data_IF_898702818862
#
_entry.id   IF_898702818862
#
_cell.length_a   1.000
_cell.length_b   1.000
_cell.length_c   1.000
_cell.angle_alpha   90.00
_cell.angle_beta   90.00
_cell.angle_gamma   90.00
#
_symmetry.space_group_name_H-M   'P 1'
#
loop_
_entity.id
_entity.type
_entity.pdbx_description
1 polymer ?
#
# COMPACT_ATOMS: atom_id res chain seq x y z
N UNK A 1 -1.15 0.60 34.24
CA UNK A 1 -0.48 0.17 32.47
C UNK A 1 -0.87 2.55 32.43
N UNK A 2 -0.19 2.62 31.25
CA UNK A 2 -0.70 4.02 30.59
C UNK A 2 -1.76 4.20 29.94
N UNK A 3 -3.35 4.39 29.55
CA UNK A 3 -3.85 4.59 28.41
C UNK A 3 -3.45 5.66 27.46
N UNK A 4 -3.17 6.89 27.77
CA UNK A 4 -3.08 7.70 27.17
C UNK A 4 -2.22 9.23 28.05
N UNK A 5 -1.84 9.99 27.71
CA UNK A 5 -1.52 10.99 27.82
C UNK A 5 -2.65 12.48 27.37
N UNK A 6 -2.83 13.19 27.94
CA UNK A 6 -3.47 14.58 27.73
C UNK A 6 -2.25 15.70 27.95
N UNK A 7 -2.95 16.83 26.55
CA UNK A 7 -1.70 17.91 26.63
C UNK A 7 -2.89 19.36 27.01
N UNK A 8 -3.15 20.23 27.93
CA UNK A 8 -4.40 20.93 28.28
C UNK A 8 -3.53 22.36 27.56
N UNK A 9 -2.35 22.63 26.79
CA UNK A 9 -1.94 23.76 26.96
C UNK A 9 -0.69 24.11 27.68
N UNK A 10 -0.62 23.63 28.79
CA UNK A 10 0.27 24.17 29.55
C UNK A 10 1.18 22.92 30.05
N UNK A 11 0.24 22.00 30.66
CA UNK A 11 0.81 21.14 31.46
C UNK A 11 0.14 19.54 31.07
N UNK A 12 1.03 18.61 30.76
CA UNK A 12 0.88 17.09 30.70
C UNK A 12 0.22 16.42 31.50
N UNK A 13 -0.91 15.46 31.28
CA UNK A 13 -1.45 14.04 32.35
C UNK A 13 -0.94 13.36 31.67
N UNK A 14 -0.90 12.19 32.66
CA UNK A 14 -1.19 11.06 32.38
C UNK A 14 -2.30 9.98 32.81
N UNK A 15 -2.84 9.32 31.87
CA UNK A 15 -4.24 8.81 32.05
C UNK A 15 -3.97 6.98 32.20
N UNK A 16 -4.59 6.63 33.32
CA UNK A 16 -5.10 5.40 33.37
C UNK A 16 -5.80 4.80 34.16
N UNK A 17 -6.50 3.24 34.10
CA UNK A 17 -7.33 3.11 34.79
C UNK A 17 -6.96 2.52 35.52
N UNK A 18 -8.34 2.51 36.90
CA UNK A 18 -7.99 2.39 38.64
C UNK A 18 -9.15 1.88 38.40
N UNK A 19 -9.62 0.60 38.61
CA UNK A 19 -10.68 -0.42 38.56
C UNK A 19 -11.87 -0.04 37.86
N UNK A 20 -13.13 0.69 38.20
CA UNK A 20 -14.02 1.45 37.25
C UNK A 20 -14.13 2.75 37.36
N UNK A 21 -12.71 3.73 37.80
CA UNK A 21 -12.64 4.66 37.20
C UNK A 21 -11.35 5.66 36.30
N UNK A 22 -11.06 6.77 35.71
CA UNK A 22 -10.37 7.03 35.20
C UNK A 22 -9.43 8.05 35.65
N UNK A 23 -8.23 7.98 36.04
CA UNK A 23 -7.38 8.53 36.66
C UNK A 23 -6.23 9.66 36.31
N UNK A 24 -6.31 10.74 36.24
CA UNK A 24 -5.53 11.86 35.64
C UNK A 24 -4.24 12.32 36.74
N UNK A 25 -3.52 12.08 35.97
CA UNK A 25 -2.15 12.76 37.24
C UNK A 25 -0.98 13.25 36.14
N UNK A 26 -0.68 14.77 37.08
CA UNK A 26 -0.03 15.92 36.29
C UNK A 26 1.49 15.16 36.06
N UNK A 27 1.83 15.63 34.71
CA UNK A 27 3.81 14.95 34.50
C UNK A 27 4.00 16.03 34.20
N UNK A 28 5.39 16.57 35.43
CA UNK A 28 6.47 17.81 34.81
C UNK A 28 7.41 17.12 33.45
N UNK A 29 7.12 18.06 32.93
CA UNK A 29 7.73 18.41 31.42
C UNK A 29 8.46 19.44 31.36
N UNK A 30 9.32 19.40 30.85
CA UNK A 30 10.13 21.17 30.08
C UNK A 30 8.88 21.52 28.57
N UNK A 31 8.03 21.32 28.38
CA UNK A 31 7.50 21.65 27.25
C UNK A 31 6.21 22.83 27.36
N UNK A 32 6.93 23.94 27.01
CA UNK A 32 6.73 25.08 27.04
C UNK A 32 4.76 24.89 26.62
N UNK A 33 4.18 26.44 26.74
CA UNK A 33 2.46 26.87 26.69
C UNK A 33 2.61 26.64 25.31
N UNK A 34 1.51 26.31 24.56
CA UNK A 34 0.69 26.29 23.33
C UNK A 34 1.76 25.59 22.35
N UNK A 35 2.25 24.56 22.99
CA UNK A 35 3.49 23.36 22.18
C UNK A 35 2.36 22.78 21.27
N UNK A 36 2.94 22.19 20.19
CA UNK A 36 2.46 21.20 19.15
C UNK A 36 3.34 19.88 20.16
N UNK A 37 2.09 18.71 20.43
CA UNK A 37 3.01 18.13 21.33
C UNK A 37 2.35 15.82 20.46
N UNK A 38 3.17 15.45 20.54
CA UNK A 38 2.92 14.17 19.76
C UNK A 38 3.65 12.83 21.33
N UNK A 39 3.05 11.58 21.59
CA UNK A 39 3.33 10.78 22.25
C UNK A 39 4.16 10.07 21.45
N UNK A 40 5.70 9.09 21.63
CA UNK A 40 5.84 8.58 20.64
C UNK A 40 5.92 7.15 21.28
N UNK A 41 6.04 7.17 22.66
CA UNK A 41 5.89 5.97 24.04
C UNK A 41 5.73 6.33 25.42
N UNK A 42 6.20 5.52 25.79
CA UNK A 42 5.93 5.69 27.40
C UNK A 42 7.02 7.01 28.18
N UNK A 43 6.93 8.14 28.21
CA UNK A 43 7.60 8.83 28.62
C UNK A 43 8.53 9.40 27.70
N UNK A 44 8.01 9.52 26.64
CA UNK A 44 8.80 10.09 25.31
C UNK A 44 7.98 10.71 24.15
N UNK A 45 7.99 12.12 24.30
CA UNK A 45 7.49 12.99 23.68
C UNK A 45 7.98 13.85 22.84
N UNK A 46 7.54 14.41 21.64
CA UNK A 46 8.02 15.05 20.25
C UNK A 46 7.03 16.14 20.52
N UNK A 47 7.27 17.72 20.58
CA UNK A 47 6.80 18.92 20.11
C UNK A 47 7.76 19.93 19.82
N UNK A 48 6.88 20.54 18.90
CA UNK A 48 7.57 21.98 18.54
C UNK A 48 7.08 23.06 18.89
N UNK A 49 8.00 24.10 19.71
CA UNK A 49 7.23 25.27 20.65
C UNK A 49 6.66 26.82 19.70
N UNK A 50 5.97 27.19 20.11
CA UNK A 50 5.56 28.21 19.67
C UNK A 50 6.25 29.66 18.49
N UNK A 51 7.25 29.30 19.14
CA UNK A 51 8.35 30.82 19.19
C UNK A 51 9.54 30.14 18.07
N UNK A 52 9.63 29.03 18.23
CA UNK A 52 10.35 27.89 17.10
C UNK A 52 9.33 27.07 16.03
N UNK A 53 8.67 27.26 15.31
CA UNK A 53 7.79 26.51 14.35
C UNK A 53 8.40 25.17 13.74
N UNK A 54 9.42 25.23 13.76
CA UNK A 54 10.18 24.33 12.61
C UNK A 54 11.53 23.86 13.40
N UNK A 55 11.64 23.69 14.61
CA UNK A 55 12.36 23.41 15.56
C UNK A 55 11.57 22.16 15.98
N UNK A 56 11.81 20.80 15.36
CA UNK A 56 11.09 19.46 16.62
C UNK A 56 12.46 19.06 17.79
N UNK A 57 11.41 19.13 18.95
CA UNK A 57 12.25 18.60 20.14
C UNK A 57 11.96 17.24 20.47
N UNK A 58 12.41 16.44 21.32
CA UNK A 58 12.27 15.29 21.97
C UNK A 58 12.35 15.05 23.06
N UNK A 59 11.83 14.97 23.88
CA UNK A 59 11.99 14.87 25.55
C UNK A 59 11.78 13.28 25.70
N UNK A 60 12.69 12.75 26.45
CA UNK A 60 12.32 11.91 27.56
C UNK A 60 13.04 12.09 28.80
N UNK A 61 12.68 11.62 29.88
CA UNK A 61 12.79 11.65 31.22
C UNK A 61 13.69 11.40 31.70
N UNK A 62 14.85 9.97 30.91
CA UNK A 62 16.16 9.48 31.21
C UNK A 62 17.13 10.55 30.39
N UNK A 63 16.87 10.63 29.31
CA UNK A 63 18.15 11.52 27.97
C UNK A 63 17.97 12.85 28.35
N UNK A 64 16.84 13.75 28.46
CA UNK A 64 16.46 15.00 28.77
C UNK A 64 15.90 15.68 27.02
N UNK A 65 16.14 16.89 26.42
CA UNK A 65 15.54 17.12 25.10
C UNK A 65 16.62 17.35 24.36
N UNK A 66 16.16 16.79 23.19
CA UNK A 66 17.37 17.13 22.03
C UNK A 66 16.19 17.62 20.41
N UNK A 67 16.91 18.26 19.99
CA UNK A 67 16.75 19.30 19.01
C UNK A 67 16.76 19.06 17.80
N UNK A 68 16.14 19.02 16.72
CA UNK A 68 16.30 18.59 15.06
C UNK A 68 15.74 19.58 14.47
N UNK A 69 16.36 20.25 13.25
CA UNK A 69 16.03 20.97 12.57
C UNK A 69 14.87 20.50 11.35
N UNK A 70 13.80 20.92 11.11
CA UNK A 70 12.77 20.88 10.34
C UNK A 70 13.02 21.80 8.73
N UNK A 71 12.55 21.39 7.53
CA UNK A 71 12.73 21.83 6.15
C UNK A 71 11.78 23.24 6.56
N UNK A 72 10.56 23.61 7.26
CA UNK A 72 9.68 24.55 7.57
C UNK A 72 8.89 24.13 9.00
N UNK A 73 8.67 25.62 8.87
CA UNK A 73 7.21 25.22 9.94
C UNK A 73 6.29 24.91 10.09
N UNK A 74 5.81 24.13 10.89
CA UNK A 74 4.77 23.00 10.78
C UNK A 74 3.54 23.43 11.95
N UNK A 75 2.13 23.07 12.57
CA UNK A 75 0.77 23.40 12.90
C UNK A 75 0.51 22.23 13.72
N UNK A 76 0.93 20.72 13.16
CA UNK A 76 0.62 19.82 13.82
C UNK A 76 1.66 18.58 14.20
N UNK A 77 1.49 17.59 15.21
CA UNK A 77 2.01 16.48 14.91
C UNK A 77 1.61 15.09 15.09
N UNK A 78 1.87 14.40 14.89
CA UNK A 78 1.29 12.59 14.66
C UNK A 78 2.21 11.93 15.04
N UNK A 79 2.19 10.73 15.65
CA UNK A 79 2.88 9.62 15.39
C UNK A 79 2.64 8.62 14.84
N UNK A 80 2.88 7.85 13.80
CA UNK A 80 1.93 6.83 12.91
C UNK A 80 3.72 5.96 12.74
N UNK A 81 3.41 4.73 12.55
CA UNK A 81 4.41 3.46 12.35
C UNK A 81 5.86 3.79 12.75
N UNK A 82 6.05 4.54 14.13
CA UNK A 82 7.63 4.45 14.83
C UNK A 82 8.09 5.63 13.97
N UNK A 83 6.93 6.61 13.17
CA UNK A 83 7.82 8.13 12.60
C UNK A 83 6.87 8.97 13.25
N UNK A 84 7.81 10.19 13.38
CA UNK A 84 6.80 11.79 13.99
C UNK A 84 6.77 12.35 12.62
N UNK A 85 5.37 12.49 12.25
CA UNK A 85 4.80 13.53 11.21
C UNK A 85 4.63 14.84 11.70
N UNK A 86 5.41 15.83 10.74
CA UNK A 86 4.94 16.91 11.44
C UNK A 86 4.67 17.87 9.95
N UNK A 87 3.48 18.39 10.38
CA UNK A 87 2.17 19.04 9.39
C UNK A 87 2.69 20.53 9.09
N UNK A 88 3.40 20.74 7.54
CA UNK A 88 3.56 21.69 7.14
C UNK A 88 2.16 22.33 6.47
N UNK A 89 2.53 23.52 5.75
CA UNK A 89 1.11 24.05 5.16
C UNK A 89 0.67 23.67 4.10
N UNK A 90 1.85 22.67 2.78
CA UNK A 90 1.39 22.04 2.08
C UNK A 90 2.06 20.76 2.02
N UNK A 91 2.21 20.33 3.02
CA UNK A 91 3.40 19.34 2.87
C UNK A 91 3.35 18.73 4.24
N UNK A 92 3.80 17.65 4.55
CA UNK A 92 4.11 16.63 5.49
C UNK A 92 5.46 16.28 5.63
N UNK A 93 6.50 16.68 6.92
CA UNK A 93 7.72 16.37 7.06
C UNK A 93 7.52 14.99 7.99
N UNK A 94 8.26 13.85 7.62
CA UNK A 94 7.86 12.13 7.95
C UNK A 94 9.39 12.37 9.02
N UNK A 95 10.03 12.24 10.06
CA UNK A 95 11.22 12.44 10.99
C UNK A 95 11.06 10.68 11.11
N UNK A 96 12.21 10.30 11.13
CA UNK A 96 12.76 8.80 11.94
C UNK A 96 13.62 9.06 12.54
N UNK A 97 13.20 8.91 13.97
CA UNK A 97 13.64 8.81 14.87
C UNK A 97 14.96 7.90 14.94
N UNK A 98 15.62 6.74 14.49
CA UNK A 98 16.20 5.67 14.08
C UNK A 98 17.50 6.22 13.18
N UNK A 99 17.04 7.23 12.34
CA UNK A 99 17.95 7.18 11.46
C UNK A 99 18.23 9.40 11.66
N UNK A 100 17.43 9.89 12.03
CA UNK A 100 17.41 11.09 12.26
C UNK A 100 17.10 11.92 11.07
N UNK A 101 16.79 11.45 9.80
CA UNK A 101 16.23 11.50 8.33
C UNK A 101 15.03 12.19 8.43
N UNK A 102 14.86 12.87 7.50
CA UNK A 102 13.60 13.34 7.46
C UNK A 102 12.93 13.60 5.98
N UNK A 103 11.83 13.26 5.48
CA UNK A 103 11.50 13.16 4.49
C UNK A 103 10.25 13.71 4.39
N UNK A 104 10.12 13.92 3.00
CA UNK A 104 8.83 15.43 2.68
C UNK A 104 8.02 14.85 1.58
N UNK A 105 6.79 15.03 2.11
CA UNK A 105 5.40 14.60 0.96
C UNK A 105 5.08 16.03 0.65
N UNK A 106 5.04 15.63 -0.66
CA UNK A 106 4.39 17.07 -1.33
C UNK A 106 2.54 17.08 -1.01
N UNK A 107 1.80 17.95 -0.23
CA UNK A 107 0.25 17.18 -0.84
C UNK A 107 -0.23 18.62 -1.93
N UNK A 108 0.68 19.64 -2.35
CA UNK A 108 0.12 20.84 -2.92
C UNK A 108 -1.06 21.71 -2.85
N UNK A 109 -2.01 21.23 -1.98
CA UNK A 109 -3.42 21.51 -1.09
C UNK A 109 -2.89 21.86 0.51
N UNK A 110 -3.30 23.30 0.88
CA UNK A 110 -3.60 23.32 1.81
C UNK A 110 -4.01 22.31 3.07
N UNK A 111 -2.90 21.69 4.07
CA UNK A 111 -3.35 20.82 4.91
C UNK A 111 -4.26 21.66 6.40
N UNK A 112 -5.07 21.80 6.71
CA UNK A 112 -6.45 22.12 7.82
C UNK A 112 -5.83 21.04 8.98
N UNK A 113 -6.61 19.62 8.70
CA UNK A 113 -5.93 19.08 9.65
C UNK A 113 -5.83 17.89 8.70
N UNK A 114 -5.04 16.65 9.60
CA UNK A 114 -4.66 15.21 9.62
C UNK A 114 -4.28 14.27 10.14
N UNK A 115 -4.98 12.95 9.59
CA UNK A 115 -5.30 11.73 10.70
C UNK A 115 -4.86 10.40 9.77
N UNK A 116 -3.56 9.60 10.80
CA UNK A 116 -3.17 8.95 10.04
C UNK A 116 -4.02 7.69 10.04
N UNK A 117 -4.41 6.95 8.81
CA UNK A 117 -5.12 5.59 8.63
C UNK A 117 -4.06 4.20 8.30
N UNK A 118 -4.55 3.44 7.69
CA UNK A 118 -3.34 2.20 7.67
C UNK A 118 -2.19 2.21 6.98
N UNK A 119 -2.31 2.52 5.68
CA UNK A 119 -1.26 2.78 5.32
C UNK A 119 -0.89 4.50 4.14
N UNK A 120 -1.27 5.49 5.32
CA UNK A 120 -0.83 6.53 4.99
C UNK A 120 -1.97 7.67 6.14
N UNK A 121 -2.44 8.64 5.18
CA UNK A 121 -3.46 9.29 5.63
C UNK A 121 -4.49 9.84 5.33
N UNK A 122 -5.74 10.60 6.03
CA UNK A 122 -6.41 11.09 5.23
C UNK A 122 -6.38 12.71 6.03
N UNK A 123 -6.23 13.90 4.86
CA UNK A 123 -5.99 14.83 5.64
C UNK A 123 -7.50 15.78 5.15
N UNK A 124 -7.90 16.98 5.62
CA UNK A 124 -8.43 17.97 5.07
C UNK A 124 -8.05 19.50 4.65
N UNK A 125 -8.29 19.92 3.96
CA UNK A 125 -8.14 21.31 3.46
C UNK A 125 -8.47 22.47 3.57
N UNK A 126 -8.20 23.63 3.74
CA UNK A 126 -8.86 24.89 3.74
C UNK A 126 -10.12 25.39 3.39
N UNK A 127 -9.90 24.69 2.64
CA UNK A 127 -11.88 24.46 1.79
C UNK A 127 -12.47 23.42 2.30
N UNK A 128 -12.40 23.07 3.15
CA UNK A 128 -13.51 21.58 3.90
C UNK A 128 -13.11 20.28 2.86
N UNK A 129 -12.53 20.60 1.64
CA UNK A 129 -12.23 19.40 0.81
C UNK A 129 -11.75 18.26 1.29
N UNK A 130 -12.09 16.75 1.19
CA UNK A 130 -11.11 15.88 1.90
C UNK A 130 -10.25 14.85 0.85
N UNK A 131 -8.93 14.70 1.43
CA UNK A 131 -7.91 13.96 0.60
C UNK A 131 -7.52 12.61 1.52
N UNK A 132 -7.11 11.90 0.54
CA UNK A 132 -6.45 10.69 1.15
C UNK A 132 -5.17 10.26 0.52
N UNK A 133 -4.32 10.04 1.62
CA UNK A 133 -2.94 9.67 0.96
C UNK A 133 -2.54 8.63 0.80
N UNK A 134 -2.19 7.70 -0.05
CA UNK A 134 -1.33 5.93 0.08
C UNK A 134 0.08 6.21 0.23
N UNK A 135 0.64 5.66 0.69
CA UNK A 135 2.48 5.94 0.71
C UNK A 135 2.99 5.64 -1.05
N UNK A 136 2.20 4.33 -1.53
CA UNK A 136 2.30 3.67 -2.99
C UNK A 136 1.71 4.47 -4.05
N UNK A 137 0.33 4.79 -3.96
CA UNK A 137 -0.48 5.66 -4.61
C UNK A 137 -0.49 7.08 -4.89
N UNK A 138 0.03 7.80 -3.53
CA UNK A 138 -0.21 8.76 -3.37
C UNK A 138 -1.36 9.44 -3.40
N UNK A 139 -1.87 11.00 -3.44
CA UNK A 139 -2.78 11.55 -3.39
C UNK A 139 -4.32 11.48 -4.05
N UNK A 140 -5.33 10.84 -3.27
CA UNK A 140 -6.42 10.91 -4.05
C UNK A 140 -7.80 11.94 -3.33
N UNK A 141 -8.32 12.18 -4.19
CA UNK A 141 -9.93 13.07 -3.54
C UNK A 141 -10.87 12.35 -3.18
N UNK A 142 -11.02 12.52 -1.97
CA UNK A 142 -12.24 11.42 -1.67
C UNK A 142 -13.45 12.16 -2.07
N UNK A 143 -14.44 11.66 -2.76
CA UNK A 143 -16.04 12.04 -3.07
C UNK A 143 -16.75 12.03 -2.13
N UNK A 144 -17.13 12.95 -2.33
CA UNK A 144 -18.16 13.35 -0.75
C UNK A 144 -18.80 13.98 -1.20
N UNK A 145 -20.23 13.77 -0.56
CA UNK A 145 -21.18 15.03 -1.00
C UNK A 145 -21.56 16.19 -0.53
N UNK A 146 -20.93 16.39 0.80
CA UNK A 146 -21.22 17.67 1.54
C UNK A 146 -19.55 17.84 1.67
N UNK A 147 -19.12 19.20 2.57
CA UNK A 147 -17.96 19.67 3.23
C UNK A 147 -17.31 18.54 4.68
N UNK A 148 -16.48 18.70 4.87
CA UNK A 148 -16.21 18.01 5.98
C UNK A 148 -15.65 19.22 7.13
N UNK A 149 -16.59 18.33 8.17
CA UNK A 149 -16.47 19.15 9.88
C UNK A 149 -15.41 19.40 10.47
N UNK A 150 -14.62 17.86 10.35
CA UNK A 150 -13.67 17.34 11.53
C UNK A 150 -13.26 16.14 11.22
N UNK A 151 -11.92 16.13 11.59
CA UNK A 151 -11.63 14.77 11.52
C UNK A 151 -11.62 14.08 12.96
N UNK A 152 -12.35 12.95 13.40
CA UNK A 152 -12.29 13.04 14.46
C UNK A 152 -11.87 11.99 15.39
N UNK A 153 -11.20 10.75 14.43
CA UNK A 153 -10.04 10.10 15.06
C UNK A 153 -9.55 8.69 14.02
N UNK A 154 -8.66 7.89 14.73
CA UNK A 154 -8.78 6.30 13.60
C UNK A 154 -9.24 5.56 14.37
N UNK A 155 -10.15 4.66 14.00
CA UNK A 155 -10.56 3.45 14.08
C UNK A 155 -10.69 2.71 13.14
N UNK A 156 -9.52 1.04 13.72
CA UNK A 156 -9.12 0.36 13.20
C UNK A 156 -8.16 1.02 12.06
N UNK A 157 -7.81 0.84 11.07
CA UNK A 157 -7.61 0.99 9.23
C UNK A 157 -8.02 2.59 9.18
N UNK A 158 -9.38 2.66 9.49
CA UNK A 158 -10.44 3.96 8.48
C UNK A 158 -9.93 5.37 9.64
N UNK A 159 -10.17 6.33 9.05
CA UNK A 159 -10.18 7.57 9.84
C UNK A 159 -11.63 7.82 9.51
N UNK A 160 -12.01 8.48 10.75
CA UNK A 160 -13.28 8.57 11.13
C UNK A 160 -13.38 10.00 10.57
N UNK A 161 -14.71 10.43 9.75
CA UNK A 161 -14.70 11.98 9.70
C UNK A 161 -15.98 12.53 9.85
N UNK A 162 -16.59 13.70 10.32
CA UNK A 162 -17.66 14.38 10.58
C UNK A 162 -18.16 15.43 9.72
N UNK A 163 -19.30 14.93 8.45
CA UNK A 163 -19.04 15.32 7.12
C UNK A 163 -20.83 16.55 7.69
N UNK A 164 -21.48 16.62 8.41
CA UNK A 164 -21.97 17.22 9.28
C UNK A 164 -22.61 17.34 10.63
N UNK A 165 -23.24 18.43 11.03
CA UNK A 165 -23.20 18.18 12.75
C UNK A 165 -23.92 16.71 13.17
N UNK A 166 -24.56 16.15 12.58
CA UNK A 166 -24.51 14.57 13.42
C UNK A 166 -24.17 13.21 12.44
N UNK A 167 -23.31 13.32 11.16
CA UNK A 167 -22.94 11.76 10.43
C UNK A 167 -21.89 12.36 10.35
N UNK A 168 -21.21 10.53 10.27
CA UNK A 168 -19.63 10.55 10.21
C UNK A 168 -19.56 9.58 9.01
N UNK A 169 -18.77 9.50 8.64
CA UNK A 169 -17.91 8.59 7.75
C UNK A 169 -16.72 7.72 7.58
N UNK A 170 -16.28 6.69 7.07
CA UNK A 170 -15.45 5.70 7.30
C UNK A 170 -14.09 5.94 6.19
N UNK A 171 -13.34 6.69 6.34
CA UNK A 171 -12.38 6.28 5.08
C UNK A 171 -11.14 6.17 5.38
N UNK A 172 -10.59 5.42 3.95
CA UNK A 172 -9.45 5.01 4.16
C UNK A 172 -8.36 5.51 3.56
N UNK A 173 -6.92 4.84 3.22
CA UNK A 173 -6.31 5.81 2.72
C UNK A 173 -6.11 5.52 0.85
N UNK A 174 -7.12 5.23 0.86
CA UNK A 174 -7.30 4.65 -0.96
C UNK A 174 -8.56 5.98 -1.60
N UNK A 175 -9.25 6.78 -0.27
CA UNK A 175 -10.32 7.59 -0.68
C UNK A 175 -11.61 6.69 -0.65
N UNK A 176 -11.69 5.26 -0.09
CA UNK A 176 -12.96 4.77 -0.40
C UNK A 176 -13.38 5.17 1.05
N UNK A 177 -14.85 5.64 0.55
CA UNK A 177 -15.88 6.26 1.90
C UNK A 177 -16.56 4.80 2.00
N UNK A 178 -16.68 4.64 3.51
CA UNK A 178 -17.94 3.23 4.15
C UNK A 178 -18.35 3.99 5.24
N UNK A 179 -19.80 3.20 5.67
CA UNK A 179 -20.67 3.33 5.95
C UNK A 179 -21.11 2.86 7.59
N UNK A 180 -21.18 3.26 8.68
CA UNK A 180 -21.62 1.85 9.84
C UNK A 180 -20.48 1.13 10.33
N UNK A 181 -19.11 1.30 10.18
CA UNK A 181 -18.36 0.91 10.10
C UNK A 181 -17.30 1.55 12.24
N UNK A 182 -18.19 2.94 12.43
CA UNK A 182 -18.12 3.35 13.61
C UNK A 182 -19.03 2.74 14.43
N UNK A 183 -19.11 1.93 15.92
CA UNK A 183 -20.30 1.67 16.62
C UNK A 183 -20.32 2.94 17.38
N UNK A 184 -19.81 3.79 17.38
CA UNK A 184 -20.53 5.22 18.35
C UNK A 184 -21.51 5.97 17.95
N UNK A 185 -22.05 7.00 18.20
CA UNK A 185 -22.50 8.02 17.88
C UNK A 185 -21.58 9.30 18.60
N UNK A 186 -20.60 9.54 18.72
CA UNK A 186 -19.67 11.04 19.10
C UNK A 186 -19.29 11.02 17.38
N UNK A 187 -19.33 12.91 18.00
CA UNK A 187 -18.70 14.22 17.02
C UNK A 187 -18.16 14.55 17.83
N UNK A 188 -16.78 14.18 18.93
CA UNK A 188 -16.07 14.84 19.56
C UNK A 188 -14.56 13.99 19.21
N UNK A 189 -13.59 14.75 19.02
CA UNK A 189 -12.43 14.22 18.85
C UNK A 189 -12.04 13.08 19.56
N UNK A 190 -11.37 12.13 19.41
CA UNK A 190 -11.28 10.75 19.77
C UNK A 190 -9.47 10.56 19.53
N UNK A 191 -9.01 9.10 20.56
CA UNK A 191 -8.42 8.15 20.13
C UNK A 191 -8.73 6.67 20.66
N UNK A 192 -8.35 6.12 20.12
CA UNK A 192 -7.93 4.41 19.76
C UNK A 192 -7.20 4.30 21.02
N UNK A 193 -7.45 3.74 21.90
CA UNK A 193 -6.60 2.87 23.20
C UNK A 193 -6.72 1.39 22.87
N UNK A 194 -6.26 0.53 24.26
CA UNK A 194 -6.00 -0.93 23.32
C UNK A 194 -7.61 -1.75 23.65
N UNK A 195 -7.56 -2.71 22.84
CA UNK A 195 -8.69 -3.60 22.39
C UNK A 195 -10.29 -3.16 22.24
N UNK A 196 -9.40 -1.87 20.99
CA UNK A 196 -10.22 -1.18 20.28
C UNK A 196 -11.11 -0.18 21.43
N UNK A 197 -10.99 -0.11 21.99
CA UNK A 197 -11.70 0.98 23.45
C UNK A 197 -11.27 2.51 22.85
N UNK A 198 -12.34 3.02 23.08
CA UNK A 198 -11.95 4.84 22.54
C UNK A 198 -12.03 5.81 23.35
N UNK A 199 -11.13 6.53 23.84
CA UNK A 199 -11.31 7.59 24.85
C UNK A 199 -11.16 9.07 24.04
N UNK A 200 -12.85 9.72 24.46
CA UNK A 200 -12.60 11.01 23.97
C UNK A 200 -12.80 12.32 25.38
N UNK A 201 -13.41 13.49 24.99
CA UNK A 201 -13.50 14.63 26.14
C UNK A 201 -15.03 15.07 25.68
N UNK A 202 -16.07 14.94 26.37
CA UNK A 202 -17.32 15.21 26.21
C UNK A 202 -17.27 16.96 26.53
N UNK A 203 -18.53 17.39 26.37
CA UNK A 203 -18.76 19.04 26.71
C UNK A 203 -18.66 18.96 27.82
N UNK A 204 -18.27 19.96 28.38
CA UNK A 204 -17.58 20.25 30.02
C UNK A 204 -16.32 19.85 30.33
N UNK A 205 -16.09 19.19 29.60
CA UNK A 205 -13.71 18.97 29.65
C UNK A 205 -13.87 17.05 30.25
N UNK A 206 -15.30 16.74 30.54
CA UNK A 206 -15.58 15.06 31.15
C UNK A 206 -14.31 14.15 29.87
N UNK A 207 -13.52 13.86 30.60
CA UNK A 207 -12.94 12.35 29.57
C UNK A 207 -14.23 10.94 30.11
N UNK A 208 -13.90 10.35 29.31
CA UNK A 208 -15.16 9.40 28.78
C UNK A 208 -14.73 8.04 27.63
N UNK A 209 -14.01 7.09 28.46
CA UNK A 209 -13.96 5.73 27.51
C UNK A 209 -15.13 4.70 27.11
N UNK A 210 -14.80 4.36 25.79
CA UNK A 210 -15.99 3.40 25.87
C UNK A 210 -15.10 2.62 25.35
N UNK A 211 -15.90 1.15 26.09
CA UNK A 211 -15.61 -0.19 25.68
C UNK A 211 -16.91 -0.71 25.17
N UNK A 212 -16.76 -2.05 24.75
CA UNK A 212 -17.61 -2.65 23.51
C UNK A 212 -19.18 -2.90 24.62
N UNK A 213 -18.75 -2.96 25.93
CA UNK A 213 -19.91 -2.97 26.93
C UNK A 213 -20.18 -1.81 27.64
N UNK A 214 -19.54 -1.00 27.97
CA UNK A 214 -19.43 -0.05 29.28
C UNK A 214 -18.55 1.11 29.03
N UNK A 215 -19.08 2.17 29.52
CA UNK A 215 -18.22 3.40 29.66
C UNK A 215 -17.80 4.05 31.10
N UNK A 216 -16.70 4.22 30.86
CA UNK A 216 -16.16 4.99 32.00
C UNK A 216 -15.50 6.38 31.94
N UNK A 217 -15.90 7.11 33.34
CA UNK A 217 -15.75 8.77 33.08
C UNK A 217 -14.58 9.07 34.19
N UNK A 218 -13.62 9.86 34.01
CA UNK A 218 -13.06 10.61 34.81
C UNK A 218 -13.24 11.15 35.80
N UNK A 219 -12.60 10.75 37.26
CA UNK A 219 -13.11 11.27 38.44
C UNK A 219 -11.88 13.09 38.43
N UNK A 220 -12.64 14.13 38.75
CA UNK A 220 -12.12 15.13 39.02
C UNK A 220 -11.57 15.88 38.22
N UNK A 221 -11.43 15.80 36.55
CA UNK A 221 -11.01 16.18 35.63
C UNK A 221 -12.24 16.78 35.11
N UNK A 222 -11.88 18.09 34.59
CA UNK A 222 -12.95 18.73 34.04
C UNK A 222 -11.87 20.38 32.66
N UNK A 223 -11.50 19.64 32.01
CA UNK A 223 -10.49 20.36 31.75
C UNK A 223 -11.41 20.48 29.96
N UNK A 224 -11.35 21.94 28.89
CA UNK A 224 -11.79 22.49 27.56
C UNK A 224 -10.48 22.62 27.05
N UNK A 225 -10.57 22.28 26.03
CA UNK A 225 -9.31 22.58 24.68
C UNK A 225 -8.87 21.42 24.82
N UNK A 226 -8.37 20.05 25.21
CA UNK A 226 -7.63 19.49 25.30
C UNK A 226 -7.07 18.57 23.89
N UNK A 227 -5.99 18.28 23.98
CA UNK A 227 -5.65 17.49 23.14
C UNK A 227 -4.97 15.87 24.00
N UNK A 228 -5.77 15.09 23.37
CA UNK A 228 -5.57 13.86 23.52
C UNK A 228 -4.19 13.11 22.63
N UNK A 229 -3.58 12.71 23.61
CA UNK A 229 -2.24 11.75 22.89
C UNK A 229 -2.55 10.09 23.21
N UNK A 230 -2.40 9.60 22.20
CA UNK A 230 -2.37 8.52 22.25
C UNK A 230 -0.68 7.64 22.65
N UNK A 231 -0.50 6.57 23.41
CA UNK A 231 0.36 5.83 23.81
C UNK A 231 0.78 4.84 22.67
N UNK A 232 1.57 4.38 21.65
CA UNK A 232 1.88 3.64 20.85
C UNK A 232 1.72 2.23 21.98
N UNK A 233 1.23 1.24 20.92
CA UNK A 233 1.17 -0.26 21.65
C UNK A 233 2.30 -1.13 22.18
N UNK A 234 2.83 -1.06 21.00
CA UNK A 234 4.68 -1.47 20.73
C UNK A 234 5.48 -0.84 20.92
N UNK A 235 6.58 -1.33 21.73
CA UNK A 235 7.46 -0.79 21.72
C UNK A 235 8.62 -0.58 20.22
N UNK A 236 9.13 0.13 19.92
CA UNK A 236 9.97 -0.06 18.75
C UNK A 236 10.94 -0.97 19.12
N UNK A 237 11.14 -1.89 17.49
CA UNK A 237 12.29 -2.97 17.29
C UNK A 237 13.32 -2.28 18.18
N UNK A 238 14.43 -3.05 18.78
CA UNK A 238 15.63 -2.87 18.81
C UNK A 238 16.45 -3.57 18.16
N UNK A 239 16.83 -4.75 17.63
CA UNK A 239 17.47 -5.26 16.30
C UNK A 239 16.52 -5.25 14.94
N UNK A 240 17.45 -5.75 13.97
CA UNK A 240 17.16 -5.70 12.82
C UNK A 240 16.82 -7.00 12.26
N UNK A 241 15.67 -7.58 11.72
CA UNK A 241 15.06 -8.76 11.83
C UNK A 241 15.62 -9.43 10.32
N UNK A 242 16.95 -8.51 10.14
CA UNK A 242 17.49 -9.02 9.08
C UNK A 242 18.66 -9.48 9.12
N UNK A 243 19.47 -9.30 10.22
CA UNK A 243 20.82 -9.48 10.29
C UNK A 243 20.80 -10.20 12.11
N UNK A 244 19.58 -9.92 12.57
CA UNK A 244 19.37 -10.15 14.30
C UNK A 244 20.24 -9.31 15.43
N UNK A 245 21.32 -8.25 14.88
CA UNK A 245 21.90 -7.17 15.74
C UNK A 245 21.26 -6.18 15.51
N UNK A 246 21.52 -5.54 16.53
CA UNK A 246 21.41 -4.15 17.47
C UNK A 246 21.22 -3.18 16.59
N UNK A 247 20.89 -1.67 16.50
CA UNK A 247 21.22 -0.72 15.93
C UNK A 247 22.13 0.15 16.47
N UNK A 248 23.53 0.55 16.24
CA UNK A 248 24.31 1.15 16.59
C UNK A 248 24.68 2.53 15.58
N UNK A 249 24.48 3.84 16.32
CA UNK A 249 24.84 4.71 16.06
C UNK A 249 24.31 5.18 14.36
N UNK A 250 23.02 5.79 14.37
CA UNK A 250 21.90 5.64 13.36
C UNK A 250 21.98 5.02 12.03
N UNK A 251 22.76 4.07 12.19
CA UNK A 251 22.74 2.76 11.53
C UNK A 251 21.76 2.06 10.38
N UNK A 252 20.50 2.53 11.26
CA UNK A 252 19.02 1.65 11.01
C UNK A 252 18.31 2.58 10.16
N UNK A 253 17.12 1.93 9.43
CA UNK A 253 15.66 2.85 8.77
C UNK A 253 14.53 2.28 9.38
N UNK A 254 13.77 2.94 9.56
CA UNK A 254 12.18 2.69 9.81
C UNK A 254 12.05 3.11 8.38
N UNK A 255 10.74 1.60 8.45
CA UNK A 255 10.37 1.90 6.86
C UNK A 255 8.68 2.58 7.14
N UNK A 256 8.24 2.71 5.99
CA UNK A 256 6.88 3.09 6.46
C UNK A 256 5.35 2.42 7.11
N UNK A 257 6.21 0.91 7.00
CA UNK A 257 5.30 -0.19 8.13
C UNK A 257 6.03 0.28 9.58
N UNK A 258 6.44 1.22 10.23
CA UNK A 258 7.22 0.95 10.98
C UNK A 258 8.31 -0.15 11.72
N UNK A 259 9.04 -1.42 10.80
CA UNK A 259 9.58 -1.89 11.00
C UNK A 259 11.29 -2.04 10.62
N UNK A 260 11.81 -1.61 11.67
CA UNK A 260 12.94 -1.25 11.45
C UNK A 260 14.29 -2.24 10.97
N UNK A 261 15.20 -1.59 10.56
CA UNK A 261 16.24 -2.25 9.32
C UNK A 261 18.07 -1.73 9.33
N UNK A 262 18.61 -2.65 9.27
CA UNK A 262 20.32 -1.68 9.23
C UNK A 262 19.60 -1.33 7.49
N UNK A 263 20.41 0.16 7.34
CA UNK A 263 20.41 0.49 5.50
C UNK A 263 21.03 -0.49 4.61
N UNK A 264 22.38 -1.04 5.32
CA UNK A 264 23.08 -2.09 4.37
C UNK A 264 22.34 -3.20 4.04
N UNK A 265 21.61 -3.86 5.36
CA UNK A 265 20.77 -4.97 5.46
C UNK A 265 19.66 -5.33 4.21
N UNK A 266 18.77 -3.72 3.80
CA UNK A 266 17.76 -3.10 3.21
C UNK A 266 17.99 -3.37 1.97
N UNK A 267 19.49 -2.43 1.61
CA UNK A 267 19.80 -2.24 0.10
C UNK A 267 20.50 -3.69 -0.22
N UNK A 268 20.92 -4.38 0.21
CA UNK A 268 21.34 -5.85 0.02
C UNK A 268 19.78 -7.08 0.16
N UNK A 269 19.16 -6.87 0.76
CA UNK A 269 17.93 -7.67 0.47
C UNK A 269 17.31 -7.08 -0.46
N UNK A 270 17.04 -5.84 -0.92
CA UNK A 270 16.13 -5.28 -1.79
C UNK A 270 17.25 -5.53 -3.52
N UNK A 271 18.54 -5.50 -3.15
CA UNK A 271 19.31 -5.41 -4.36
C UNK A 271 18.73 -6.12 -5.53
N UNK A 272 18.41 -7.66 -5.19
CA UNK A 272 17.50 -8.75 -6.23
C UNK A 272 16.14 -8.41 -6.64
N UNK A 273 15.60 -7.18 -6.60
CA UNK A 273 14.18 -7.07 -6.46
C UNK A 273 13.72 -7.33 -7.47
N UNK A 274 14.79 -6.64 -9.11
CA UNK A 274 14.52 -7.11 -10.45
C UNK A 274 14.85 -8.51 -10.98
N UNK A 275 15.09 -9.23 -10.24
CA UNK A 275 16.09 -10.62 -10.85
C UNK A 275 15.05 -11.09 -11.65
N UNK A 276 13.63 -11.08 -11.67
CA UNK A 276 12.68 -11.51 -12.67
C UNK A 276 13.09 -11.46 -14.08
N UNK A 277 13.47 -10.26 -14.40
CA UNK A 277 13.73 -10.30 -15.54
C UNK A 277 15.04 -10.30 -16.37
N UNK A 278 16.11 -10.61 -15.62
CA UNK A 278 17.41 -11.56 -16.34
C UNK A 278 16.72 -13.04 -16.47
N UNK A 279 15.79 -13.42 -15.68
CA UNK A 279 15.60 -14.86 -15.44
C UNK A 279 14.06 -14.82 -16.67
N UNK A 280 13.44 -14.22 -17.40
CA UNK A 280 12.48 -13.79 -18.02
C UNK A 280 11.02 -14.40 -17.75
N UNK A 281 11.17 -13.95 -15.63
CA UNK A 281 9.98 -14.71 -15.55
C UNK A 281 8.84 -13.71 -15.28
N UNK A 282 7.96 -13.93 -14.73
CA UNK A 282 7.29 -13.00 -14.31
C UNK A 282 7.33 -12.38 -13.00
N UNK A 283 6.80 -10.99 -13.21
CA UNK A 283 7.56 -9.84 -11.68
C UNK A 283 6.73 -10.30 -10.68
N UNK A 284 7.67 -10.47 -9.49
CA UNK A 284 7.06 -10.61 -8.25
C UNK A 284 7.66 -9.01 -7.25
N UNK A 285 6.97 -9.27 -6.32
CA UNK A 285 7.64 -7.67 -5.62
C UNK A 285 8.22 -8.49 -4.15
N UNK A 286 8.57 -9.98 -3.73
CA UNK A 286 8.93 -10.55 -2.92
C UNK A 286 10.05 -9.66 -2.27
N UNK A 287 11.09 -9.30 -2.91
CA UNK A 287 12.34 -8.10 -2.40
C UNK A 287 12.04 -7.01 -2.89
N UNK A 288 10.87 -6.68 -2.95
CA UNK A 288 10.42 -5.00 -3.10
C UNK A 288 9.23 -4.45 -1.76
N UNK A 289 9.13 -5.59 -0.79
CA UNK A 289 8.17 -5.70 0.23
C UNK A 289 8.86 -6.01 1.21
N UNK A 290 8.30 -5.13 2.38
CA UNK A 290 9.02 -5.68 4.14
C UNK A 290 9.33 -6.55 4.13
N UNK A 291 11.01 -6.45 4.79
CA UNK A 291 11.44 -8.08 5.26
C UNK A 291 10.85 -9.00 6.08
N UNK A 292 10.02 -8.62 6.64
CA UNK A 292 9.43 -9.23 8.55
C UNK A 292 8.30 -9.73 7.39
N UNK A 293 7.79 -9.72 6.78
CA UNK A 293 6.95 -10.12 5.85
C UNK A 293 5.26 -9.37 6.27
N UNK A 294 5.21 -7.75 6.67
CA UNK A 294 4.07 -7.38 6.80
C UNK A 294 2.94 -7.13 5.52
N UNK A 295 3.78 -7.12 4.28
CA UNK A 295 3.55 -7.00 3.12
C UNK A 295 3.25 -5.68 2.34
N UNK A 296 4.08 -4.37 3.30
CA UNK A 296 4.29 -3.38 2.78
C UNK A 296 5.03 -3.03 1.84
N UNK A 297 4.78 -2.45 0.98
CA UNK A 297 6.47 -2.27 0.03
C UNK A 297 7.60 -1.07 0.86
N UNK A 298 8.63 -1.52 0.40
CA UNK A 298 9.97 -0.48 0.58
C UNK A 298 9.83 0.71 -0.84
N UNK A 299 9.43 1.92 0.37
CA UNK A 299 9.73 3.22 0.26
C UNK A 299 10.99 3.60 0.79
N UNK A 300 11.81 3.59 0.61
CA UNK A 300 13.42 3.95 1.11
C UNK A 300 14.64 4.34 -0.45
N UNK A 301 15.45 5.32 0.35
CA UNK A 301 16.45 5.88 -0.53
C UNK A 301 17.32 4.44 -0.65
N UNK A 302 17.42 3.93 0.57
CA UNK A 302 18.38 3.22 1.39
C UNK A 302 18.57 1.21 0.50
N UNK A 303 17.28 1.49 -0.59
CA UNK A 303 16.53 0.28 -1.35
C UNK A 303 16.86 0.67 -2.27
N UNK A 304 17.92 0.53 -3.15
CA UNK A 304 18.49 1.00 -4.47
C UNK A 304 17.13 0.35 -5.78
N UNK A 305 16.28 -0.27 -5.61
CA UNK A 305 15.74 -0.84 -6.68
C UNK A 305 14.09 -0.11 -6.08
N UNK A 306 13.72 0.44 -4.85
CA UNK A 306 12.49 0.97 -4.61
C UNK A 306 11.60 1.98 -5.23
N UNK A 307 12.06 2.36 -5.94
CA UNK A 307 11.22 3.61 -6.86
C UNK A 307 10.86 3.00 -7.94
N UNK A 308 12.00 1.96 -8.52
CA UNK A 308 11.93 1.28 -10.28
C UNK A 308 10.34 0.40 -9.75
N UNK A 309 10.34 -0.39 -8.64
CA UNK A 309 9.04 -1.70 -8.23
C UNK A 309 8.21 -0.50 -7.76
N UNK A 310 8.13 0.27 -7.10
CA UNK A 310 7.18 0.89 -6.79
C UNK A 310 6.42 1.66 -8.11
N UNK A 311 7.09 1.46 -8.79
CA UNK A 311 6.21 2.39 -10.30
C UNK A 311 6.16 0.94 -11.12
N UNK A 312 6.92 -0.11 -10.53
CA UNK A 312 6.27 -0.72 -12.03
C UNK A 312 5.22 -1.58 -11.47
N UNK A 313 4.86 -1.11 -9.67
CA UNK A 313 3.75 -1.93 -8.58
C UNK A 313 2.46 -0.88 -9.59
N UNK A 314 2.94 -0.11 -9.56
CA UNK A 314 1.50 0.97 -10.08
C UNK A 314 1.10 0.72 -11.32
N UNK A 315 2.23 0.78 -12.48
CA UNK A 315 1.55 0.48 -14.01
C UNK A 315 0.86 -0.97 -13.90
N UNK A 316 1.56 -2.37 -13.25
CA UNK A 316 0.62 -2.98 -12.94
C UNK A 316 -0.66 -2.96 -12.44
N UNK A 317 -1.11 -2.15 -11.15
CA UNK A 317 -2.24 -2.05 -10.77
C UNK A 317 -2.89 -1.90 -11.39
N UNK A 318 -2.71 -0.41 -12.17
CA UNK A 318 -3.46 0.42 -13.12
C UNK A 318 -4.12 -0.68 -14.08
N UNK A 319 -3.17 -1.73 -14.91
CA UNK A 319 -3.59 -2.37 -15.97
C UNK A 319 -4.74 -3.23 -15.34
N UNK A 320 -3.83 -4.27 -14.27
CA UNK A 320 -4.67 -5.07 -13.71
C UNK A 320 -6.19 -4.45 -13.35
N UNK A 321 -6.76 -3.84 -13.21
CA UNK A 321 -7.98 -2.98 -12.99
C UNK A 321 -9.14 -2.83 -14.37
N UNK A 322 -8.43 -2.73 -15.59
CA UNK A 322 -9.10 -2.98 -16.92
C UNK A 322 -9.21 -4.88 -16.94
N UNK A 323 -8.48 -5.32 -16.60
CA UNK A 323 -8.28 -6.96 -16.88
C UNK A 323 -9.44 -7.09 -16.27
N UNK A 324 -9.38 -7.20 -14.83
CA UNK A 324 -10.21 -7.61 -13.59
C UNK A 324 -12.22 -7.40 -14.34
N UNK A 325 -11.79 -6.49 -14.56
CA UNK A 325 -13.52 -6.05 -15.22
C UNK A 325 -14.59 -7.16 -16.41
N UNK A 326 -12.87 -7.56 -16.96
CA UNK A 326 -13.42 -8.63 -18.44
C UNK A 326 -13.09 -10.38 -17.17
N UNK A 327 -13.29 -10.19 -16.38
CA UNK A 327 -12.75 -11.56 -15.47
C UNK A 327 -12.95 -11.25 -14.13
N UNK A 328 -14.03 -11.14 -14.02
CA UNK A 328 -14.82 -11.20 -12.58
C UNK A 328 -14.78 -12.19 -10.98
N UNK A 329 -13.99 -13.01 -11.88
CA UNK A 329 -13.84 -14.39 -10.65
C UNK A 329 -12.02 -14.03 -10.05
N UNK A 330 -11.37 -13.45 -10.91
CA UNK A 330 -10.11 -13.64 -11.09
C UNK A 330 -9.98 -12.08 -9.83
N UNK A 331 -8.80 -12.40 -9.15
CA UNK A 331 -7.96 -11.33 -8.29
C UNK A 331 -6.22 -10.64 -9.22
N UNK A 332 -5.35 -9.97 -8.90
CA UNK A 332 -4.17 -9.55 -9.16
C UNK A 332 -3.38 -10.64 -9.46
N UNK A 333 -3.39 -11.28 -8.05
CA UNK A 333 -2.36 -11.94 -7.96
C UNK A 333 -2.49 -13.79 -9.23
N UNK A 334 -3.88 -13.73 -9.95
CA UNK A 334 -4.05 -14.39 -10.84
C UNK A 334 -3.94 -13.76 -12.53
N UNK A 335 -2.86 -12.87 -12.19
CA UNK A 335 -2.39 -12.20 -13.48
C UNK A 335 -1.18 -12.46 -13.66
N UNK A 336 -0.39 -13.12 -14.62
CA UNK A 336 0.83 -12.80 -14.94
C UNK A 336 1.37 -11.53 -15.68
N UNK A 337 2.20 -11.03 -14.91
CA UNK A 337 2.55 -9.17 -15.96
C UNK A 337 4.38 -9.91 -16.18
N UNK A 338 4.78 -9.39 -16.89
CA UNK A 338 6.28 -9.37 -17.60
C UNK A 338 6.78 -8.56 -17.92
N UNK A 339 7.96 -7.86 -18.06
CA UNK A 339 8.71 -6.79 -18.86
C UNK A 339 9.22 -7.44 -20.03
N UNK A 340 8.42 -6.15 -20.95
CA UNK A 340 8.86 -6.41 -22.31
C UNK A 340 10.68 -5.81 -22.45
N UNK A 341 11.04 -7.03 -23.11
CA UNK A 341 12.60 -6.97 -23.99
C UNK A 341 12.41 -5.37 -24.44
N UNK A 342 12.03 -4.95 -25.53
CA UNK A 342 11.87 -3.53 -26.17
C UNK A 342 11.66 -2.42 -25.61
N UNK A 343 10.37 -2.32 -25.20
CA UNK A 343 9.90 -1.21 -24.37
C UNK A 343 10.03 -0.89 -23.27
N UNK A 344 10.56 -1.85 -22.30
CA UNK A 344 10.93 -1.99 -20.67
C UNK A 344 9.48 -1.96 -20.01
N UNK A 345 8.52 -1.48 -20.36
CA UNK A 345 6.94 -1.93 -19.78
C UNK A 345 6.52 -3.05 -19.38
N UNK A 346 6.12 -3.13 -18.47
CA UNK A 346 5.00 -4.59 -17.97
C UNK A 346 3.47 -4.89 -18.57
N UNK A 347 3.74 -5.83 -19.32
CA UNK A 347 2.59 -6.13 -19.62
C UNK A 347 2.00 -7.52 -19.43
N UNK A 348 0.58 -7.64 -19.80
CA UNK A 348 -0.40 -9.01 -19.21
C UNK A 348 0.53 -10.09 -20.30
N UNK A 349 1.14 -10.51 -19.31
CA UNK A 349 1.71 -12.24 -19.85
C UNK A 349 0.84 -13.73 -19.70
N UNK A 350 -0.72 -13.12 -19.51
CA UNK A 350 -1.78 -13.90 -19.19
C UNK A 350 -1.85 -14.86 -17.88
N UNK A 351 -2.64 -15.76 -17.41
CA UNK A 351 -3.43 -15.86 -15.96
C UNK A 351 -2.36 -16.86 -15.28
N UNK A 352 -2.40 -17.07 -14.04
CA UNK A 352 -1.64 -17.59 -12.94
C UNK A 352 -2.44 -19.27 -13.00
N UNK A 353 -2.11 -20.42 -13.34
CA UNK A 353 -2.52 -21.99 -12.85
C UNK A 353 -1.59 -22.33 -12.03
N UNK A 354 -2.07 -22.11 -10.78
CA UNK A 354 -1.67 -22.27 -9.52
C UNK A 354 -0.88 -23.85 -9.35
N UNK A 355 -1.67 -24.88 -10.17
CA UNK A 355 -0.94 -26.01 -9.76
C UNK A 355 0.30 -26.16 -10.52
N UNK A 356 0.32 -25.64 -11.92
CA UNK A 356 0.90 -25.59 -12.96
C UNK A 356 2.76 -24.54 -12.71
N UNK A 357 2.22 -23.38 -11.53
CA UNK A 357 3.36 -22.91 -10.84
C UNK A 357 4.41 -23.75 -10.06
N UNK A 358 3.66 -24.50 -9.20
CA UNK A 358 4.69 -25.37 -8.42
C UNK A 358 5.88 -26.07 -9.16
N UNK A 359 5.86 -26.00 -9.79
CA UNK A 359 7.02 -27.04 -10.83
C UNK A 359 8.22 -25.94 -11.44
N UNK A 360 7.91 -24.98 -11.10
CA UNK A 360 8.46 -23.38 -11.62
C UNK A 360 8.12 -23.47 -13.05
N UNK A 361 8.17 -21.82 -13.39
CA UNK A 361 7.74 -21.37 -14.87
C UNK A 361 8.50 -22.14 -16.21
N UNK A 362 8.00 -22.33 -16.99
CA UNK A 362 8.79 -22.78 -18.23
C UNK A 362 10.03 -22.09 -18.55
N UNK A 363 11.03 -22.30 -18.64
CA UNK A 363 12.37 -21.49 -19.33
C UNK A 363 12.32 -20.66 -20.25
N UNK A 364 12.44 -19.41 -20.58
CA UNK A 364 12.52 -18.64 -21.93
C UNK A 364 13.78 -17.77 -21.61
N UNK A 365 13.78 -17.09 -22.85
CA UNK A 365 14.77 -16.04 -23.30
C UNK A 365 14.10 -14.77 -23.11
N UNK A 366 14.66 -13.74 -21.83
CA UNK A 366 14.01 -12.39 -21.94
C UNK A 366 13.74 -11.68 -23.55
N UNK A 367 14.36 -12.23 -24.14
CA UNK A 367 14.52 -11.52 -25.92
C UNK A 367 12.77 -11.88 -26.35
N UNK A 368 12.22 -13.25 -25.77
CA UNK A 368 10.96 -13.71 -26.54
C UNK A 368 9.79 -13.01 -25.49
N UNK A 369 10.09 -11.93 -24.58
CA UNK A 369 9.18 -11.64 -23.57
C UNK A 369 8.88 -10.12 -24.41
N UNK A 370 7.93 -10.02 -25.61
CA UNK A 370 7.35 -8.96 -25.99
C UNK A 370 5.71 -8.09 -25.82
N UNK A 371 5.79 -7.31 -25.43
CA UNK A 371 4.03 -6.82 -25.16
C UNK A 371 3.45 -6.77 -26.47
N UNK A 372 2.02 -6.26 -27.04
CA UNK A 372 1.48 -6.79 -28.13
C UNK A 372 2.15 -5.45 -29.06
N UNK A 373 2.34 -4.17 -28.31
CA UNK A 373 2.90 -2.74 -29.52
C UNK A 373 4.27 -3.03 -29.94
N UNK A 374 5.05 -3.91 -28.91
CA UNK A 374 6.62 -4.34 -29.31
C UNK A 374 6.50 -5.41 -30.63
N UNK A 375 5.69 -6.56 -30.46
CA UNK A 375 5.46 -7.68 -31.59
C UNK A 375 5.36 -7.50 -33.02
N UNK A 376 6.45 -7.74 -33.69
CA UNK A 376 6.09 -7.74 -35.16
C UNK A 376 5.90 -8.81 -35.99
N UNK A 377 5.51 -10.11 -35.40
CA UNK A 377 5.20 -11.48 -35.79
C UNK A 377 4.11 -11.21 -36.95
N UNK A 378 3.60 -10.58 -36.45
CA UNK A 378 2.67 -9.94 -37.22
C UNK A 378 1.53 -8.86 -37.22
N UNK A 379 1.55 -8.09 -38.24
CA UNK A 379 0.93 -6.63 -37.85
C UNK A 379 -0.36 -6.44 -39.34
N UNK A 380 -1.51 -6.98 -38.26
CA UNK A 380 -2.92 -6.47 -39.09
C UNK A 380 -2.90 -4.58 -39.92
N UNK A 381 -2.85 -4.13 -40.98
CA UNK A 381 -3.03 -2.94 -41.39
C UNK A 381 -4.20 -1.75 -40.47
N UNK A 382 -5.28 -2.83 -39.95
CA UNK A 382 -6.47 -2.04 -39.31
C UNK A 382 -6.07 -2.18 -37.99
N UNK A 383 -5.79 -3.27 -37.26
CA UNK A 383 -5.70 -3.90 -35.81
C UNK A 383 -4.45 -3.51 -35.04
N UNK A 384 -3.73 -3.49 -35.98
CA UNK A 384 -2.06 -3.99 -35.79
C UNK A 384 -1.64 -5.00 -34.89
N UNK A 385 -1.03 -5.48 -34.04
CA UNK A 385 -0.95 -6.70 -33.39
C UNK A 385 -1.99 -6.67 -32.43
N UNK A 386 -3.19 -5.77 -32.03
CA UNK A 386 -4.05 -5.96 -31.27
C UNK A 386 -5.17 -7.53 -31.67
N UNK A 387 -5.65 -7.86 -30.96
CA UNK A 387 -6.76 -9.03 -31.81
C UNK A 387 -5.79 -10.15 -32.62
N UNK A 388 -4.50 -10.44 -32.54
CA UNK A 388 -4.02 -11.68 -33.68
C UNK A 388 -4.05 -12.80 -32.54
N UNK A 389 -4.52 -13.77 -33.50
CA UNK A 389 -4.99 -15.35 -32.79
C UNK A 389 -3.91 -15.84 -33.31
N UNK A 390 -3.62 -17.02 -32.28
CA UNK A 390 -1.89 -17.51 -32.53
C UNK A 390 -2.47 -19.24 -32.26
N UNK A 391 -1.43 -20.22 -32.86
CA UNK A 391 -1.74 -21.51 -33.09
C UNK A 391 -0.89 -21.70 -31.62
N UNK A 392 -1.64 -23.10 -31.27
CA UNK A 392 -1.25 -23.72 -29.87
C UNK A 392 -0.28 -23.72 -29.86
N UNK A 393 1.07 -23.94 -29.37
CA UNK A 393 2.13 -24.12 -28.98
C UNK A 393 2.70 -25.69 -29.37
N UNK A 394 1.45 -26.44 -29.01
CA UNK A 394 1.56 -28.12 -28.71
C UNK A 394 0.37 -28.84 -29.39
N UNK A 395 0.09 -28.03 -30.42
CA UNK A 395 -0.88 -29.20 -31.75
C UNK A 395 -1.28 -28.13 -32.72
N UNK A 396 -2.24 -28.20 -33.73
CA UNK A 396 -2.49 -27.24 -34.89
C UNK A 396 -3.87 -26.67 -34.71
N UNK A 397 -4.07 -26.69 -33.34
CA UNK A 397 -5.10 -25.58 -32.99
C UNK A 397 -5.54 -24.15 -32.67
N UNK A 398 -6.29 -23.78 -32.95
CA UNK A 398 -6.03 -22.04 -32.51
C UNK A 398 -5.80 -21.84 -30.93
N UNK A 399 -5.28 -21.18 -30.17
CA UNK A 399 -5.07 -20.96 -28.78
C UNK A 399 -6.16 -20.00 -28.32
N UNK A 400 -6.89 -20.61 -27.81
CA UNK A 400 -7.66 -19.78 -26.41
C UNK A 400 -7.36 -19.28 -25.32
N UNK A 401 -6.08 -19.84 -24.76
CA UNK A 401 -5.23 -18.61 -24.27
C UNK A 401 -3.88 -18.42 -23.85
N UNK A 402 -3.73 -17.91 -22.97
CA UNK A 402 -1.86 -17.20 -22.86
C UNK A 402 -1.77 -17.49 -21.72
N UNK A 403 -0.23 -17.83 -21.67
CA UNK A 403 0.24 -18.43 -20.26
C UNK A 403 1.80 -18.10 -20.35
N UNK A 404 2.72 -17.80 -18.89
CA UNK A 404 3.92 -17.23 -19.35
C UNK A 404 4.32 -16.25 -20.27
N UNK A 405 3.77 -15.44 -20.14
CA UNK A 405 4.21 -14.20 -21.63
C UNK A 405 4.08 -14.83 -22.89
N UNK A 406 4.23 -16.28 -22.83
CA UNK A 406 4.63 -16.40 -25.06
C UNK A 406 4.41 -17.55 -24.67
N UNK A 407 3.37 -18.17 -24.20
CA UNK A 407 2.92 -20.16 -24.34
C UNK A 407 1.17 -19.52 -24.56
N UNK A 408 0.56 -20.03 -25.81
CA UNK A 408 -0.44 -19.53 -26.78
C UNK A 408 -0.83 -21.28 -26.27
N UNK A 409 -2.12 -21.77 -25.66
CA UNK A 409 -3.01 -23.08 -25.67
C UNK A 409 -4.02 -22.88 -26.18
N UNK A 410 -4.53 -24.27 -26.93
CA UNK A 410 -5.67 -24.31 -26.55
C UNK A 410 -6.12 -25.34 -26.14
N UNK A 411 -7.69 -25.31 -25.18
CA UNK A 411 -8.38 -26.02 -24.76
C UNK A 411 -8.20 -27.41 -24.48
N UNK A 412 -7.65 -28.18 -25.17
CA UNK A 412 -6.92 -29.55 -25.32
C UNK A 412 -5.66 -29.52 -24.64
N UNK A 413 -4.76 -29.45 -25.14
CA UNK A 413 -3.40 -28.73 -24.56
C UNK A 413 -3.76 -28.26 -23.44
N UNK A 414 -4.16 -27.01 -22.86
CA UNK A 414 -4.36 -26.81 -21.55
C UNK A 414 -4.41 -27.81 -20.77
N UNK A 415 -5.99 -28.50 -21.18
CA UNK A 415 -5.99 -29.96 -19.98
C UNK A 415 -5.16 -30.87 -20.21
N UNK A 416 -3.98 -31.06 -20.67
CA UNK A 416 -2.94 -32.07 -20.52
C UNK A 416 -1.80 -31.44 -19.69
N UNK A 417 -1.41 -30.23 -19.51
CA UNK A 417 -0.91 -29.87 -18.85
C UNK A 417 -0.76 -29.72 -17.58
N UNK A 418 -0.45 -31.09 -16.85
CA UNK A 418 -0.56 -31.44 -15.31
C UNK A 418 0.53 -30.46 -14.81
N UNK A 419 1.68 -31.29 -14.16
CA UNK A 419 3.15 -30.71 -14.02
C UNK A 419 3.88 -30.22 -14.80
N UNK A 420 4.60 -30.86 -16.15
CA UNK A 420 5.25 -30.12 -17.11
C UNK A 420 4.57 -29.81 -18.31
N UNK A 421 5.23 -29.32 -19.48
CA UNK A 421 4.52 -28.81 -20.60
C UNK A 421 4.39 -30.29 -21.51
N UNK A 422 3.28 -30.20 -22.02
CA UNK A 422 2.40 -31.19 -22.97
C UNK A 422 3.53 -31.69 -23.70
N UNK A 423 3.74 -33.03 -24.65
CA UNK A 423 4.02 -33.47 -25.51
C UNK A 423 3.54 -32.75 -27.02
N UNK A 424 3.95 -32.40 -27.81
CA UNK A 424 3.46 -32.00 -28.99
C UNK A 424 2.94 -33.36 -29.29
N UNK A 425 1.71 -32.71 -29.59
CA UNK A 425 0.53 -33.54 -30.99
C UNK A 425 1.38 -33.43 -31.96
N UNK A 426 1.91 -34.04 -33.41
CA UNK A 426 2.40 -33.94 -34.51
C UNK A 426 1.15 -33.62 -35.50
N UNK A 427 1.40 -33.08 -36.52
CA UNK A 427 0.69 -32.31 -37.71
C UNK A 427 0.23 -33.44 -38.07
N UNK A 428 -1.00 -33.80 -38.62
CA UNK A 428 -1.68 -34.80 -39.22
C UNK A 428 -1.31 -34.93 -40.67
N UNK A 429 -0.58 -33.55 -41.35
CA UNK A 429 -0.05 -33.48 -42.71
C UNK A 429 -0.87 -32.49 -43.51
N UNK A 430 -0.66 -31.58 -44.44
CA UNK A 430 -1.24 -30.65 -44.84
C UNK A 430 -2.87 -30.70 -45.41
N UNK A 431 -2.86 -32.37 -45.87
CA UNK A 431 -4.40 -32.52 -46.22
C UNK A 431 -5.44 -32.65 -45.11
N UNK A 432 -4.93 -33.24 -44.12
CA UNK A 432 -5.86 -33.62 -43.25
C UNK A 432 -5.61 -32.48 -41.72
N UNK A 433 -5.01 -31.29 -41.79
CA UNK A 433 -4.43 -30.57 -40.94
C UNK A 433 -5.61 -29.37 -40.46
N UNK A 434 -6.27 -28.64 -39.19
CA UNK A 434 -7.48 -28.13 -39.23
C UNK A 434 -7.16 -27.04 -39.83
N UNK A 435 -5.96 -26.55 -39.52
CA UNK A 435 -5.12 -25.17 -40.32
C UNK A 435 -5.10 -24.98 -41.47
N UNK A 436 -5.39 -25.75 -42.30
CA UNK A 436 -5.31 -26.53 -43.74
C UNK A 436 -3.89 -25.94 -44.60
N UNK A 437 -3.51 -26.69 -45.28
CA UNK A 437 -2.02 -26.27 -45.93
C UNK A 437 -0.52 -26.67 -45.18
N UNK A 438 0.30 -26.17 -45.43
CA UNK A 438 2.17 -26.38 -45.05
C UNK A 438 1.64 -25.30 -44.14
N UNK A 439 2.39 -25.96 -42.49
CA UNK A 439 2.83 -24.77 -41.55
C UNK A 439 3.91 -25.40 -40.92
N UNK A 440 4.73 -24.13 -40.48
CA UNK A 440 5.54 -24.68 -39.14
C UNK A 440 5.13 -25.84 -37.70
N UNK A 441 5.64 -26.66 -37.42
CA UNK A 441 4.88 -27.52 -36.58
C UNK A 441 5.60 -27.22 -34.95
N UNK A 442 6.43 -26.45 -35.31
CA UNK A 442 7.14 -25.91 -33.98
C UNK A 442 6.33 -24.44 -32.91
N UNK A 443 6.60 -25.05 -32.20
CA UNK A 443 6.39 -23.33 -31.55
C UNK A 443 4.60 -22.87 -31.71
N UNK A 444 4.62 -21.27 -31.80
CA UNK A 444 3.74 -20.93 -31.95
C UNK A 444 3.57 -19.71 -32.91
N UNK A 445 2.85 -19.40 -33.51
CA UNK A 445 2.83 -18.83 -34.58
C UNK A 445 1.44 -17.95 -35.11
N UNK A 446 1.24 -16.42 -35.48
CA UNK A 446 0.33 -15.86 -36.15
C UNK A 446 -0.84 -16.87 -36.83
N UNK A 447 -2.03 -16.68 -37.14
CA UNK A 447 -2.61 -17.07 -38.16
C UNK A 447 -3.42 -16.13 -38.49
N UNK A 448 -3.80 -15.07 -37.71
CA UNK A 448 -4.21 -13.62 -38.25
C UNK A 448 -4.75 -12.92 -37.47
N UNK A 449 -5.41 -11.73 -38.10
CA UNK A 449 -6.10 -10.78 -37.26
C UNK A 449 -7.58 -11.33 -36.86
N UNK A 450 -7.98 -12.21 -35.52
CA UNK A 450 -9.43 -12.47 -35.15
C UNK A 450 -10.59 -11.81 -35.77
N UNK A 451 -10.78 -10.46 -36.28
CA UNK A 451 -11.59 -9.48 -36.57
C UNK A 451 -11.83 -9.50 -37.93
N UNK A 452 -10.52 -9.69 -38.52
CA UNK A 452 -10.48 -9.71 -40.40
C UNK A 452 -10.32 -10.63 -40.65
N UNK A 453 -10.25 -12.23 -40.07
CA UNK A 453 -10.74 -13.40 -40.32
C UNK A 453 -12.14 -13.81 -40.91
N UNK A 454 -12.47 -13.68 -41.88
CA UNK A 454 -14.10 -14.22 -42.21
C UNK A 454 -14.50 -15.18 -41.29
N UNK A 455 -15.43 -15.73 -41.08
CA UNK A 455 -16.30 -16.78 -40.14
C UNK A 455 -15.99 -18.15 -41.08
N UNK A 456 -16.09 -18.29 -42.03
CA UNK A 456 -15.70 -19.02 -43.66
C UNK A 456 -14.46 -20.03 -43.09
N UNK A 457 -13.38 -19.29 -42.92
CA UNK A 457 -12.23 -19.43 -42.77
C UNK A 457 -11.60 -19.95 -40.84
N UNK A 458 -12.54 -19.80 -40.20
CA UNK A 458 -12.67 -20.00 -38.62
C UNK A 458 -13.79 -21.47 -38.77
N UNK A 459 -14.61 -21.17 -39.53
CA UNK A 459 -15.84 -22.10 -39.21
C UNK A 459 -15.15 -23.79 -39.12
N UNK A 460 -14.03 -23.75 -40.42
CA UNK A 460 -13.10 -25.38 -40.27
C UNK A 460 -12.29 -25.54 -39.65
N UNK A 461 -11.48 -24.91 -38.42
CA UNK A 461 -10.97 -25.35 -37.46
C UNK A 461 -11.57 -25.02 -36.22
N UNK A 462 -12.29 -24.21 -36.26
CA UNK A 462 -12.96 -24.17 -34.43
C UNK A 462 -14.06 -25.31 -34.20
N UNK A 463 -14.65 -25.90 -34.99
CA UNK A 463 -15.89 -26.66 -34.76
C UNK A 463 -16.03 -28.03 -35.32
N UNK A 464 -14.34 -28.42 -36.06
CA UNK A 464 -14.51 -29.96 -35.87
C UNK A 464 -14.70 -30.91 -35.03
N UNK A 465 -15.89 -31.12 -34.18
CA UNK A 465 -16.38 -31.87 -33.16
C UNK A 465 -16.33 -33.57 -34.04
N UNK A 466 -15.35 -34.10 -33.91
CA UNK A 466 -15.00 -35.86 -33.90
C UNK A 466 -14.03 -36.10 -33.35
#
# INVERSE_FOLDING_TARGET
MVLAYIFDGESLYQVYREGESLKCHSVVSPIGRDALVACFGEKEFYFVEKESPDVLRRYRSSVGCMEYALPGPVHKLLVHHEKVYCCGEKCLYGFDPLSGDVEIFEFHQNVLDIVAAGHGFVFVNDVQELFAFHFNQGITKVSIERGVVDLLGRYNHFVIALINSNSIRSIDENGEVRENLFPLTITNRFISVEEGSILTSQKGGQLCLYSQDNSLVASGFFKEGIQLLSVPLSQPEDCCSICLDDFENDAGVTLDCGHRFHKDCVAEFSSRANSFEQKGEHVVFTYAVCPRGCGFHIRHTAAPLSAYMGTLWRAIHYDSKYKLREMPSKTVEDLLYYICHRCKKPFFGGEKWCFRSMSGEPPKKPTELLCSDCNDDFICPQHKHNFVLYKCRYCCNPATHMSFGNRYLCDRCNSRWENTEPEIIPCPGPDKCPLLGSHECDGSYPLGCMLCMSLGALGSCLFSTV
#
